data_IF_795099800817
#
_entry.id   IF_795099800817
#
_cell.length_a   1.000
_cell.length_b   1.000
_cell.length_c   1.000
_cell.angle_alpha   90.00
_cell.angle_beta   90.00
_cell.angle_gamma   90.00
#
_symmetry.space_group_name_H-M   'P 1'
#
loop_
_entity.id
_entity.type
_entity.pdbx_description
1 polymer ?
#
# COMPACT_ATOMS: atom_id res chain seq x y z
N UNK A 1 2.21 32.28 5.69
CA UNK A 1 1.24 31.78 3.92
C UNK A 1 1.22 30.41 4.32
N UNK A 2 0.16 30.07 3.89
CA UNK A 2 -1.10 28.76 3.68
C UNK A 2 -0.08 27.51 3.51
N UNK A 3 0.25 26.71 4.55
CA UNK A 3 0.18 25.40 3.61
C UNK A 3 -0.80 24.70 3.26
N UNK A 4 -0.43 24.53 1.37
CA UNK A 4 -1.59 23.41 1.20
C UNK A 4 -1.41 22.65 0.47
N UNK A 5 -0.44 21.58 1.25
CA UNK A 5 -0.43 20.01 0.21
C UNK A 5 -1.19 19.36 -0.09
N UNK A 6 -1.17 19.96 -1.35
CA UNK A 6 -2.18 18.59 -2.18
C UNK A 6 -0.74 17.23 -2.44
N UNK A 7 -1.16 16.48 -1.09
CA UNK A 7 -0.58 15.25 -0.97
C UNK A 7 -0.96 14.42 -2.33
N UNK A 8 -0.25 14.49 -3.84
CA UNK A 8 0.42 13.65 -5.08
C UNK A 8 -0.17 12.44 -4.02
N UNK A 9 -1.55 11.79 -4.15
CA UNK A 9 -2.50 10.63 -4.07
C UNK A 9 -2.15 9.02 -4.35
N UNK A 10 -1.16 9.08 -4.96
CA UNK A 10 -0.32 7.97 -5.11
C UNK A 10 -0.70 6.99 -4.22
N UNK A 11 -0.43 5.60 -5.16
CA UNK A 11 -1.33 4.35 -4.60
C UNK A 11 0.25 4.00 -3.40
N UNK A 12 0.10 3.98 -2.02
CA UNK A 12 1.57 3.30 -1.18
C UNK A 12 1.47 2.10 -0.38
N UNK A 13 2.38 1.00 -0.32
CA UNK A 13 2.21 -0.24 -0.19
C UNK A 13 1.79 0.22 1.69
N UNK A 14 0.75 0.00 2.32
CA UNK A 14 0.55 -0.06 3.37
C UNK A 14 1.18 -0.81 4.50
N UNK A 15 1.88 -1.81 4.50
CA UNK A 15 2.72 -2.51 4.75
C UNK A 15 4.36 -1.15 5.01
N UNK A 16 4.94 -0.71 3.71
CA UNK A 16 6.33 -0.18 3.65
C UNK A 16 6.25 0.90 3.63
N UNK A 17 4.96 2.08 3.34
CA UNK A 17 5.14 3.12 2.90
C UNK A 17 5.72 3.68 1.98
N UNK A 18 5.71 2.82 0.86
CA UNK A 18 6.57 2.61 -0.39
C UNK A 18 5.70 3.83 -1.36
N UNK A 19 6.19 4.54 -2.37
CA UNK A 19 4.87 5.24 -3.68
C UNK A 19 5.27 3.67 -4.13
N UNK A 20 3.53 3.21 -4.90
CA UNK A 20 3.40 2.30 -5.61
C UNK A 20 2.68 3.26 -7.00
N UNK A 21 3.55 2.40 -7.95
CA UNK A 21 3.00 2.91 -9.54
C UNK A 21 2.23 1.98 -9.95
N UNK A 22 0.86 2.04 -10.94
CA UNK A 22 -0.43 1.63 -11.03
C UNK A 22 0.63 0.10 -11.93
N UNK A 23 1.73 0.16 -12.79
CA UNK A 23 2.95 -0.58 -13.35
C UNK A 23 3.65 -1.81 -12.16
N UNK A 24 3.63 -1.40 -11.31
CA UNK A 24 4.47 -2.10 -9.82
C UNK A 24 3.31 -2.53 -8.46
N UNK A 25 2.14 -2.63 -8.76
CA UNK A 25 1.02 -2.51 -7.65
C UNK A 25 0.95 -4.41 -7.56
N UNK A 26 1.10 -4.67 -6.51
CA UNK A 26 0.47 -5.88 -5.47
C UNK A 26 -0.81 -6.03 -5.22
N UNK A 27 -1.82 -6.22 -5.75
CA UNK A 27 -2.99 -6.58 -4.96
C UNK A 27 -2.91 -7.67 -4.12
N UNK A 28 -3.47 -7.71 -3.35
CA UNK A 28 -3.66 -8.99 -2.31
C UNK A 28 -5.27 -8.60 -1.62
N UNK A 29 -5.85 -9.51 -1.89
CA UNK A 29 -7.02 -9.52 -0.90
C UNK A 29 -6.93 -10.74 0.36
N UNK A 30 -7.15 -9.42 1.65
CA UNK A 30 -6.95 -10.57 2.84
C UNK A 30 -8.20 -9.34 3.94
N UNK A 31 -8.46 -10.62 4.48
CA UNK A 31 -10.21 -9.96 5.16
C UNK A 31 -11.15 -9.95 4.23
N UNK A 32 -11.60 -9.96 2.93
CA UNK A 32 -12.25 -9.38 2.00
C UNK A 32 -11.82 -8.19 1.69
N UNK A 33 -10.95 -7.59 1.76
CA UNK A 33 -10.34 -6.46 1.23
C UNK A 33 -9.32 -6.43 0.50
N UNK A 34 -9.26 -5.60 -0.78
CA UNK A 34 -8.08 -5.53 -1.04
C UNK A 34 -7.13 -4.51 -0.86
N UNK A 35 -5.64 -5.30 -0.40
CA UNK A 35 -4.59 -4.15 0.40
C UNK A 35 -3.86 -4.07 -0.89
N UNK A 36 -3.17 -2.92 -1.14
CA UNK A 36 -1.87 -2.99 -2.07
C UNK A 36 -0.39 -2.56 -1.26
N UNK A 37 0.28 -3.35 -1.91
CA UNK A 37 1.66 -3.88 -1.72
C UNK A 37 2.68 -3.43 -2.63
N UNK A 38 3.62 -2.57 -2.60
CA UNK A 38 5.32 -3.21 -3.83
C UNK A 38 5.53 -4.68 -4.11
N UNK A 39 5.07 -5.42 -3.12
CA UNK A 39 5.47 -6.87 -3.11
C UNK A 39 4.94 -7.75 -2.41
N UNK A 40 4.59 -8.82 -2.67
CA UNK A 40 4.19 -9.92 -2.09
C UNK A 40 5.03 -10.38 -0.88
N UNK A 41 6.09 -10.15 -0.41
CA UNK A 41 6.62 -10.19 0.90
C UNK A 41 5.69 -9.37 1.90
N UNK A 42 5.99 -7.62 1.35
CA UNK A 42 5.13 -6.75 2.36
C UNK A 42 3.61 -7.36 2.43
N UNK A 43 2.93 -8.16 1.79
CA UNK A 43 1.58 -8.67 1.50
C UNK A 43 1.86 -9.46 2.85
N UNK A 44 2.75 -10.83 2.27
CA UNK A 44 2.29 -11.49 3.71
C UNK A 44 2.86 -11.25 5.10
N UNK A 45 3.86 -10.22 5.17
CA UNK A 45 3.86 -9.43 6.55
C UNK A 45 3.57 -9.10 7.14
N UNK A 46 2.05 -8.18 6.02
CA UNK A 46 0.37 -7.45 6.56
C UNK A 46 -0.24 -8.64 7.05
N UNK A 47 -0.61 -9.96 6.31
CA UNK A 47 -1.41 -10.76 6.36
C UNK A 47 -1.36 -11.59 7.59
N UNK A 48 0.14 -11.61 7.70
CA UNK A 48 0.89 -12.77 8.90
C UNK A 48 0.64 -11.40 10.57
N UNK A 49 0.56 -10.56 10.11
CA UNK A 49 0.22 -9.29 11.47
C UNK A 49 -1.49 -9.22 11.94
N UNK A 50 -2.29 -9.47 10.29
CA UNK A 50 -3.49 -9.75 11.22
C UNK A 50 -4.11 -11.05 11.81
N UNK A 51 -3.36 -11.73 11.43
CA UNK A 51 -3.66 -12.94 12.00
C UNK A 51 -3.57 -12.93 13.77
#
# INVERSE_FOLDING_TARGET
MRINLKKDEGLRCENCGMKLNENNIYVRIINDKEHYFCCSHCADKFENSLK
#
